data_IF_308563575369
#
_entry.id   IF_308563575369
#
_cell.length_a   1.000
_cell.length_b   1.000
_cell.length_c   1.000
_cell.angle_alpha   90.00
_cell.angle_beta   90.00
_cell.angle_gamma   90.00
#
_symmetry.space_group_name_H-M   'P 1'
#
loop_
_entity.id
_entity.type
_entity.pdbx_description
1 polymer ?
#
# COMPACT_ATOMS: atom_id res chain seq x y z
N UNK A 1 10.85 -1.89 -19.36
CA UNK A 1 11.04 -2.29 -17.85
C UNK A 1 12.28 -1.96 -17.13
N UNK A 2 13.08 -1.31 -17.48
CA UNK A 2 14.62 -0.65 -16.78
C UNK A 2 14.47 0.29 -16.64
N UNK A 3 14.00 0.91 -17.41
CA UNK A 3 14.38 2.35 -17.96
C UNK A 3 14.25 3.90 -17.07
N UNK A 4 14.06 3.72 -15.84
CA UNK A 4 13.94 4.57 -14.99
C UNK A 4 15.32 4.88 -13.41
N UNK A 5 16.19 3.86 -14.09
CA UNK A 5 17.37 3.43 -12.66
C UNK A 5 17.00 3.28 -11.32
N UNK A 6 15.75 3.24 -10.77
CA UNK A 6 15.38 2.40 -9.36
C UNK A 6 14.67 1.48 -9.65
N UNK A 7 15.18 0.39 -8.89
CA UNK A 7 15.45 -0.71 -8.16
C UNK A 7 13.90 -1.53 -9.01
N UNK A 8 13.58 -2.19 -9.55
CA UNK A 8 12.34 -2.68 -10.01
C UNK A 8 11.76 -3.83 -9.90
N UNK A 9 10.97 -4.85 -9.31
CA UNK A 9 10.82 -5.92 -8.63
C UNK A 9 9.48 -6.67 -9.82
N UNK A 10 9.18 -6.74 -10.91
CA UNK A 10 7.96 -7.99 -11.52
C UNK A 10 7.49 -8.55 -10.41
N UNK A 11 7.11 -8.10 -8.81
CA UNK A 11 6.37 -8.58 -8.08
C UNK A 11 5.96 -7.77 -6.98
N UNK A 12 4.92 -8.19 -5.95
CA UNK A 12 4.40 -7.31 -4.74
C UNK A 12 5.77 -7.04 -4.19
N UNK A 13 6.90 -6.60 -3.93
CA UNK A 13 8.08 -5.94 -3.31
C UNK A 13 7.92 -5.16 -3.48
N UNK A 14 7.82 -3.96 -2.54
CA UNK A 14 8.02 -2.79 -2.14
C UNK A 14 9.78 -2.21 -2.29
N UNK A 15 9.77 -1.59 -3.21
CA UNK A 15 11.13 -1.08 -3.74
C UNK A 15 11.35 0.40 -2.77
N UNK A 16 10.06 1.25 -2.75
CA UNK A 16 9.65 2.75 -1.95
C UNK A 16 10.13 2.77 -0.81
N UNK A 17 8.94 1.90 -0.32
CA UNK A 17 8.78 2.04 1.16
C UNK A 17 7.47 2.07 1.61
N UNK A 18 6.42 2.98 1.05
CA UNK A 18 5.41 3.74 1.32
C UNK A 18 4.64 2.67 1.46
N UNK A 19 4.39 1.68 1.05
CA UNK A 19 3.86 0.55 1.34
C UNK A 19 3.59 -0.26 2.56
N UNK A 20 5.27 -0.45 2.47
CA UNK A 20 5.53 -1.43 3.71
C UNK A 20 5.45 -0.36 5.51
N UNK A 21 5.81 0.95 4.82
CA UNK A 21 4.90 1.61 5.90
C UNK A 21 3.33 2.20 6.37
N UNK A 22 2.88 1.79 5.46
CA UNK A 22 1.64 2.09 5.79
C UNK A 22 1.00 0.73 6.38
N UNK A 23 1.27 -0.40 5.84
CA UNK A 23 0.83 -1.91 5.94
C UNK A 23 1.03 -1.94 7.26
N UNK A 24 2.09 -1.84 7.89
CA UNK A 24 2.62 -2.00 9.06
C UNK A 24 1.79 -0.79 9.76
N UNK A 25 1.52 0.31 9.53
CA UNK A 25 1.13 0.90 10.37
C UNK A 25 -0.23 0.72 10.86
N UNK A 26 -1.23 -0.20 9.80
CA UNK A 26 -2.27 -0.63 9.48
C UNK A 26 -2.60 -1.96 10.61
N UNK A 27 -1.46 -2.89 10.28
CA UNK A 27 -1.72 -4.32 11.06
C UNK A 27 -0.08 -4.34 11.60
N UNK A 28 0.76 -3.42 11.48
CA UNK A 28 2.26 -4.18 11.79
C UNK A 28 2.22 -5.16 12.90
N UNK A 29 2.33 -6.10 13.65
CA UNK A 29 3.10 -7.25 13.71
C UNK A 29 3.82 -6.63 15.20
N UNK A 30 4.11 -6.72 16.52
CA UNK A 30 5.00 -5.86 17.96
C UNK A 30 6.42 -5.74 17.57
N UNK A 31 6.55 -4.81 17.31
CA UNK A 31 8.68 -5.24 17.38
C UNK A 31 8.88 -4.40 18.48
N UNK A 32 9.58 -4.75 19.47
CA UNK A 32 10.35 -4.03 20.46
C UNK A 32 11.78 -3.48 20.21
N UNK A 33 12.04 -2.59 20.53
CA UNK A 33 13.59 -1.85 20.91
C UNK A 33 13.51 -1.15 19.12
N UNK A 34 12.70 -0.54 18.69
CA UNK A 34 12.38 0.33 16.80
C UNK A 34 12.54 1.46 17.49
N UNK A 35 13.45 2.09 16.45
CA UNK A 35 13.66 3.71 16.36
C UNK A 35 14.48 4.05 15.02
N UNK A 36 13.96 5.29 14.38
CA UNK A 36 14.91 5.87 13.55
C UNK A 36 15.92 6.66 14.26
N UNK A 37 17.54 6.25 13.97
CA UNK A 37 18.29 6.68 14.50
C UNK A 37 18.17 7.36 16.06
N UNK A 38 17.47 6.45 16.85
CA UNK A 38 17.35 6.99 18.38
C UNK A 38 15.75 7.72 18.13
N UNK A 39 15.72 8.10 17.41
CA UNK A 39 13.83 9.28 17.66
C UNK A 39 12.88 7.90 17.62
N UNK A 40 12.01 8.26 18.49
CA UNK A 40 10.86 7.56 18.61
C UNK A 40 11.11 6.08 19.29
N UNK A 41 12.09 5.76 20.17
CA UNK A 41 12.12 4.79 20.85
C UNK A 41 10.94 4.00 21.06
N UNK A 42 11.10 2.74 20.87
CA UNK A 42 9.98 2.27 21.60
C UNK A 42 8.72 0.74 21.02
N UNK A 43 7.94 -0.13 21.11
CA UNK A 43 7.48 -0.80 20.65
C UNK A 43 6.83 -0.31 19.48
N UNK A 44 6.87 -0.92 18.33
CA UNK A 44 5.65 -0.29 16.96
C UNK A 44 5.22 -1.53 16.47
N UNK A 45 4.11 -0.91 16.98
CA UNK A 45 2.70 -2.20 16.03
C UNK A 45 1.91 -1.32 15.19
N UNK A 46 0.87 -1.99 14.91
CA UNK A 46 -0.27 -1.15 13.53
C UNK A 46 -1.30 -1.05 14.73
N UNK A 47 -2.37 -0.66 13.89
CA UNK A 47 -3.47 -0.90 14.55
C UNK A 47 -4.04 -1.77 15.32
N UNK A 48 -4.14 -3.01 14.27
CA UNK A 48 -5.04 -4.16 14.36
C UNK A 48 -3.69 -5.07 13.84
N UNK A 49 -2.85 -5.64 15.11
CA UNK A 49 -1.37 -6.36 15.12
C UNK A 49 -2.25 -8.17 14.75
N UNK A 50 -2.81 -8.19 15.09
CA UNK A 50 -3.70 -9.62 15.01
C UNK A 50 -4.45 -9.70 13.61
N UNK A 51 -4.78 -8.72 12.66
CA UNK A 51 -4.82 -9.05 11.18
C UNK A 51 -4.62 -9.44 10.33
N UNK A 52 -5.38 -10.13 9.08
CA UNK A 52 -4.36 -10.59 8.19
C UNK A 52 -3.98 -9.28 6.94
N UNK A 53 -2.64 -9.16 6.54
CA UNK A 53 -2.39 -8.45 4.99
C UNK A 53 -2.54 -9.33 3.77
N UNK A 54 -2.96 -8.66 2.97
CA UNK A 54 -3.33 -9.47 1.51
C UNK A 54 -2.39 -7.75 1.06
N UNK A 55 -1.54 -7.47 -0.03
CA UNK A 55 -1.05 -7.09 -0.66
C UNK A 55 -1.08 -6.96 -1.98
N UNK A 56 -1.67 -5.68 -2.66
CA UNK A 56 -2.27 -5.56 -3.90
C UNK A 56 -1.13 -4.01 -4.36
N UNK A 57 -0.07 -4.61 -5.28
CA UNK A 57 0.74 -3.71 -5.17
C UNK A 57 0.75 -3.15 -7.04
N UNK A 58 -0.24 -1.67 -6.81
CA UNK A 58 -0.62 -0.94 -7.64
C UNK A 58 -0.05 0.28 -8.61
N UNK A 59 1.04 0.51 -7.60
CA UNK A 59 2.52 1.57 -7.80
C UNK A 59 3.73 0.83 -8.81
N UNK A 60 3.79 1.77 -9.79
CA UNK A 60 4.86 1.01 -10.21
C UNK A 60 5.81 2.55 -11.17
N UNK A 61 7.40 2.92 -10.80
CA UNK A 61 8.26 3.70 -11.53
C UNK A 61 6.94 5.39 -11.14
N UNK A 62 7.05 5.31 -9.98
CA UNK A 62 6.04 6.65 -9.02
C UNK A 62 4.54 6.58 -9.83
N UNK A 63 3.81 5.98 -10.11
CA UNK A 63 3.23 6.33 -11.28
C UNK A 63 1.71 5.07 -10.41
N UNK A 64 0.48 5.56 -11.12
CA UNK A 64 -0.76 4.56 -10.61
C UNK A 64 -1.12 4.83 -11.62
N UNK A 65 -1.62 3.36 -12.30
CA UNK A 65 -2.80 3.67 -13.87
C UNK A 65 -3.99 2.56 -12.77
N UNK A 66 -4.72 3.64 -13.67
CA UNK A 66 -6.35 3.63 -13.12
C UNK A 66 -6.65 1.71 -13.42
N UNK A 67 -6.32 1.13 -14.27
CA UNK A 67 -6.19 0.11 -14.80
C UNK A 67 -5.53 -0.84 -13.56
N UNK A 68 -4.28 -0.78 -13.16
CA UNK A 68 -4.25 -1.33 -12.01
C UNK A 68 -5.06 -1.44 -11.06
N UNK A 69 -5.67 -0.49 -10.51
CA UNK A 69 -6.30 -0.15 -9.03
C UNK A 69 -7.43 -0.49 -9.36
N UNK A 70 -8.02 -0.69 -10.40
CA UNK A 70 -9.26 -1.34 -10.67
C UNK A 70 -8.81 -2.96 -10.73
N UNK A 71 -7.86 -3.30 -11.26
CA UNK A 71 -7.82 -5.23 -10.65
C UNK A 71 -7.76 -4.80 -9.72
N UNK A 72 -6.62 -4.67 -8.39
CA UNK A 72 -6.63 -5.11 -7.58
C UNK A 72 -7.81 -4.67 -6.65
N UNK A 73 -9.10 -3.77 -7.26
CA UNK A 73 -9.76 -3.71 -6.46
C UNK A 73 -10.83 -4.79 -6.56
N UNK A 74 -11.26 -5.49 -8.06
CA UNK A 74 -11.59 -7.05 -8.20
C UNK A 74 -11.17 -7.98 -7.67
N UNK A 75 -9.96 -8.33 -7.61
CA UNK A 75 -8.77 -8.99 -7.12
C UNK A 75 -9.45 -9.01 -5.24
N UNK A 76 -9.28 -8.11 -4.66
CA UNK A 76 -9.33 -7.74 -3.62
C UNK A 76 -10.67 -8.28 -2.83
N UNK A 77 -11.53 -7.71 -3.26
CA UNK A 77 -13.01 -8.47 -3.44
C UNK A 77 -13.36 -9.76 -3.94
N UNK A 78 -12.68 -10.32 -4.61
CA UNK A 78 -12.72 -11.66 -5.03
C UNK A 78 -12.17 -12.31 -3.87
N UNK A 79 -10.85 -12.14 -3.75
CA UNK A 79 -10.42 -12.74 -2.42
C UNK A 79 -11.37 -12.48 -0.72
N UNK A 80 -12.33 -11.73 -0.87
CA UNK A 80 -12.77 -11.52 -0.07
C UNK A 80 -11.78 -10.70 1.61
N UNK A 81 -11.86 -9.91 0.87
CA UNK A 81 -10.90 -8.65 2.03
C UNK A 81 -11.95 -7.79 2.54
N UNK A 82 -11.82 -7.92 4.06
CA UNK A 82 -12.59 -7.62 5.09
C UNK A 82 -12.69 -5.73 5.14
N UNK A 83 -11.24 -5.91 4.74
CA UNK A 83 -11.20 -3.75 4.61
C UNK A 83 -10.65 -3.94 4.06
N UNK A 84 -10.24 -2.35 2.96
CA UNK A 84 -9.46 -2.10 2.29
C UNK A 84 -8.51 -0.50 2.77
N UNK A 85 -7.49 -0.68 2.58
CA UNK A 85 -6.61 0.51 3.09
C UNK A 85 -5.68 0.77 1.85
N UNK A 86 -6.41 2.22 1.44
CA UNK A 86 -5.88 2.72 0.20
C UNK A 86 -5.45 4.06 0.81
N UNK A 87 -3.75 4.33 0.25
CA UNK A 87 -3.36 5.50 1.05
C UNK A 87 -3.05 6.23 -0.38
N UNK A 88 -3.42 6.61 -1.32
CA UNK A 88 -3.73 7.27 -2.53
C UNK A 88 -4.73 8.62 -3.03
N UNK A 89 -4.43 9.01 -3.78
CA UNK A 89 -5.88 9.80 -4.40
C UNK A 89 -5.96 10.66 -5.76
N UNK A 90 -6.53 11.07 -6.56
CA UNK A 90 -6.09 12.02 -7.28
C UNK A 90 -6.06 13.33 -7.00
N UNK A 91 -5.25 13.95 -7.38
CA UNK A 91 -5.57 16.41 -6.77
C UNK A 91 -6.87 16.40 -7.46
N UNK A 92 -6.85 16.14 -9.08
CA UNK A 92 -8.23 17.00 -9.25
C UNK A 92 -9.65 15.94 -9.21
N UNK A 93 -10.20 16.45 -8.70
CA UNK A 93 -11.62 15.96 -8.66
C UNK A 93 -12.77 15.71 -9.86
N UNK A 94 -12.67 14.53 -9.87
CA UNK A 94 -13.45 14.14 -11.77
C UNK A 94 -14.63 13.87 -10.94
N UNK A 95 -15.56 13.13 -11.67
CA UNK A 95 -17.03 13.04 -11.58
C UNK A 95 -16.64 11.28 -11.23
N UNK A 96 -17.59 10.62 -9.85
CA UNK A 96 -17.53 9.75 -9.50
C UNK A 96 -17.54 8.23 -10.24
N UNK A 97 -18.20 8.37 -11.70
CA UNK A 97 -18.10 7.67 -12.90
C UNK A 97 -16.98 7.58 -13.45
N UNK A 98 -15.50 8.64 -13.43
CA UNK A 98 -14.44 8.80 -14.01
C UNK A 98 -13.35 9.04 -13.10
N UNK A 99 -13.45 8.32 -11.44
CA UNK A 99 -12.99 8.16 -10.55
C UNK A 99 -12.74 6.58 -9.80
N UNK A 100 -11.41 6.37 -10.62
CA UNK A 100 -10.93 5.15 -10.03
C UNK A 100 -11.37 4.65 -8.69
N UNK A 101 -10.90 5.26 -7.67
CA UNK A 101 -10.85 5.56 -6.53
C UNK A 101 -12.42 5.79 -5.89
N UNK A 102 -13.30 6.13 -6.27
CA UNK A 102 -14.93 6.39 -6.21
C UNK A 102 -15.51 4.58 -6.53
N UNK A 103 -15.07 3.36 -6.40
CA UNK A 103 -15.89 2.13 -6.13
C UNK A 103 -16.09 1.89 -4.87
#
# INVERSE_FOLDING_TARGET
LESVGLPFFRSARDSEGHGTHTASTVAGSMVTNTSLFGIARGTARGGAPMARLAIYKVGWFGTLSDADILSAFDDAIHDGVHIISMSFGAFLQKSYYEDVNSI
#
